data_IF_520192972195
#
_entry.id   IF_520192972195
#
_cell.length_a   1.000
_cell.length_b   1.000
_cell.length_c   1.000
_cell.angle_alpha   90.00
_cell.angle_beta   90.00
_cell.angle_gamma   90.00
#
_symmetry.space_group_name_H-M   'P 1'
#
loop_
_entity.id
_entity.type
_entity.pdbx_description
1 polymer ?
#
# COMPACT_ATOMS: atom_id res chain seq x y z
N UNK A 1 -15.96 2.91 6.48
CA UNK A 1 -14.69 1.81 6.36
C UNK A 1 -13.93 2.39 5.36
N UNK A 2 -12.64 2.97 6.17
CA UNK A 2 -11.52 2.86 5.12
C UNK A 2 -10.75 1.86 4.85
N UNK A 3 -10.68 1.20 3.82
CA UNK A 3 -9.80 -0.27 3.65
C UNK A 3 -8.59 0.60 2.95
N UNK A 4 -7.20 -0.32 3.24
CA UNK A 4 -6.00 0.62 3.07
C UNK A 4 -4.95 -0.64 2.80
N UNK A 5 -4.20 -0.71 1.79
CA UNK A 5 -3.08 -1.64 1.40
C UNK A 5 -1.95 -0.57 1.21
N UNK A 6 -0.78 -1.40 2.11
CA UNK A 6 -0.11 -0.80 2.04
C UNK A 6 1.51 -1.72 1.90
N UNK A 7 1.99 -1.21 0.92
CA UNK A 7 2.77 -2.50 -0.03
C UNK A 7 4.33 -1.93 0.22
N UNK A 8 5.40 -2.83 0.42
CA UNK A 8 6.17 -2.67 1.02
C UNK A 8 6.53 -2.23 2.48
N UNK A 9 5.58 -2.87 3.32
CA UNK A 9 5.38 -2.69 4.85
C UNK A 9 6.83 -2.40 5.25
N UNK A 10 7.96 -3.57 5.03
CA UNK A 10 8.88 -3.99 5.70
C UNK A 10 8.65 -4.22 7.35
N UNK A 11 8.55 -3.39 8.11
CA UNK A 11 9.11 -4.24 9.56
C UNK A 11 7.81 -3.62 10.28
N UNK A 12 6.60 -3.10 9.37
CA UNK A 12 5.41 -3.17 9.65
C UNK A 12 4.76 -1.45 10.41
N UNK A 13 5.91 -0.70 10.67
CA UNK A 13 5.45 0.55 11.68
C UNK A 13 4.43 1.31 10.70
N UNK A 14 4.87 1.70 9.57
CA UNK A 14 3.39 1.95 8.77
C UNK A 14 2.38 1.86 8.37
N UNK A 15 2.41 0.10 8.47
CA UNK A 15 1.03 -0.35 8.23
C UNK A 15 0.30 -0.07 10.64
N UNK A 16 1.27 -0.10 11.04
CA UNK A 16 0.64 0.26 12.06
C UNK A 16 -0.02 1.48 12.66
N UNK A 17 0.97 2.52 11.97
CA UNK A 17 0.45 3.99 11.77
C UNK A 17 -0.90 4.29 11.15
N UNK A 18 -1.30 2.93 10.04
CA UNK A 18 -2.34 3.62 9.04
C UNK A 18 -3.47 2.50 10.00
N UNK A 19 -2.90 1.91 10.93
CA UNK A 19 -4.04 1.02 11.58
C UNK A 19 -4.48 2.10 12.59
N UNK A 20 -3.32 2.56 13.20
CA UNK A 20 -4.21 3.54 14.41
C UNK A 20 -5.38 4.68 13.73
N UNK A 21 -4.72 5.14 12.69
CA UNK A 21 -5.59 6.18 11.94
C UNK A 21 -6.92 5.77 11.36
N UNK A 22 -6.76 4.55 10.82
CA UNK A 22 -8.48 4.12 10.20
C UNK A 22 -9.16 3.50 11.54
N UNK A 23 -9.11 3.04 12.51
CA UNK A 23 -9.81 2.48 13.76
C UNK A 23 -10.45 1.05 13.21
N UNK A 24 -10.78 1.32 14.00
CA UNK A 24 -11.17 -0.39 14.24
C UNK A 24 -12.67 -0.64 13.22
N UNK A 25 -13.15 0.23 12.59
CA UNK A 25 -13.98 0.23 11.67
C UNK A 25 -13.55 0.39 10.11
N UNK A 26 -12.31 0.32 10.01
CA UNK A 26 -11.16 0.48 8.91
C UNK A 26 -10.67 -0.76 8.84
N UNK A 27 -9.66 -1.34 7.64
CA UNK A 27 -8.88 -2.24 7.56
C UNK A 27 -7.60 -1.76 7.08
N UNK A 28 -6.42 -2.53 7.44
CA UNK A 28 -5.33 -2.35 6.73
C UNK A 28 -4.53 -3.57 6.37
N UNK A 29 -4.08 -3.67 5.33
CA UNK A 29 -3.33 -5.18 4.85
C UNK A 29 -1.79 -4.75 4.38
N UNK A 30 -0.87 -4.59 5.17
CA UNK A 30 0.58 -4.88 4.66
C UNK A 30 1.01 -5.63 3.90
N UNK A 31 1.42 -5.93 3.09
CA UNK A 31 2.30 -6.52 2.13
C UNK A 31 3.78 -6.57 1.87
N UNK A 32 4.31 -7.37 1.87
CA UNK A 32 5.75 -7.56 1.05
C UNK A 32 6.13 -8.96 1.18
N UNK A 33 7.53 -8.66 -0.04
CA UNK A 33 7.63 -10.22 -0.56
C UNK A 33 8.81 -10.59 0.34
N UNK A 34 9.26 -10.37 0.84
CA UNK A 34 10.16 -10.54 2.36
C UNK A 34 9.39 -11.55 3.30
N UNK A 35 9.85 -12.33 3.29
CA UNK A 35 9.00 -13.36 4.65
C UNK A 35 9.62 -12.93 5.93
N UNK A 36 10.46 -12.77 6.17
CA UNK A 36 11.09 -12.25 7.48
C UNK A 36 10.97 -11.41 7.94
N UNK A 37 10.49 -10.20 6.86
CA UNK A 37 10.11 -9.03 7.45
C UNK A 37 8.39 -9.37 7.37
N UNK A 38 7.67 -9.86 7.13
CA UNK A 38 6.29 -10.28 7.41
C UNK A 38 6.18 -10.91 8.89
N UNK A 39 6.73 -11.82 9.04
CA UNK A 39 6.86 -12.46 10.23
C UNK A 39 7.10 -11.29 11.30
N UNK A 40 8.50 -10.38 11.30
CA UNK A 40 8.86 -9.36 12.30
C UNK A 40 7.60 -8.51 12.07
N UNK A 41 7.16 -8.57 11.04
CA UNK A 41 5.59 -7.46 11.53
C UNK A 41 4.56 -7.53 12.00
N UNK A 42 4.26 -9.05 11.82
CA UNK A 42 3.56 -9.71 12.56
C UNK A 42 3.79 -10.02 13.88
N UNK A 43 4.74 -10.10 14.37
CA UNK A 43 5.83 -9.99 15.37
C UNK A 43 5.56 -8.67 16.25
N UNK A 44 6.00 -7.63 15.94
CA UNK A 44 5.60 -6.27 16.25
C UNK A 44 4.16 -5.42 16.71
N UNK A 45 3.46 -6.23 15.54
CA UNK A 45 2.05 -5.27 16.43
C UNK A 45 1.68 -6.32 17.33
N UNK A 46 2.03 -7.94 17.64
CA UNK A 46 1.24 -8.73 18.51
C UNK A 46 -0.20 -8.52 19.01
N UNK A 47 -0.87 -8.33 17.81
CA UNK A 47 -1.99 -8.04 17.78
C UNK A 47 -3.00 -7.24 18.50
N UNK A 48 -2.42 -6.47 18.95
CA UNK A 48 -2.84 -4.59 19.20
C UNK A 48 -3.89 -4.19 18.39
N UNK A 49 -3.84 -4.82 16.97
CA UNK A 49 -4.97 -4.04 16.11
C UNK A 49 -5.31 -5.22 15.17
N UNK A 50 -6.54 -5.32 15.71
CA UNK A 50 -6.86 -6.96 15.03
C UNK A 50 -7.42 -6.15 13.74
N UNK A 51 -7.69 -5.31 13.06
CA UNK A 51 -8.06 -5.14 11.86
C UNK A 51 -6.88 -4.39 10.89
N UNK A 52 -5.38 -4.85 11.38
CA UNK A 52 -4.74 -4.47 10.84
C UNK A 52 -3.83 -5.63 10.70
N UNK A 53 -3.56 -6.14 9.83
CA UNK A 53 -2.34 -7.74 8.82
C UNK A 53 -1.87 -7.31 8.23
N UNK A 54 -1.01 -8.68 7.73
CA UNK A 54 0.49 -8.90 7.31
C UNK A 54 0.52 -9.68 6.39
N UNK A 55 0.65 -9.74 5.17
CA UNK A 55 0.53 -11.27 4.53
C UNK A 55 2.00 -10.98 2.78
N UNK A 56 2.26 -12.45 2.49
CA UNK A 56 3.07 -12.49 1.93
C UNK A 56 2.63 -12.33 0.35
N UNK A 57 3.58 -11.16 -0.01
CA UNK A 57 2.77 -11.06 -1.57
C UNK A 57 3.43 -12.04 -2.45
N UNK A 58 3.20 -12.33 -3.54
CA UNK A 58 3.32 -13.45 -4.59
C UNK A 58 4.81 -12.59 -5.63
N UNK A 59 6.27 -12.83 -5.80
CA UNK A 59 6.63 -12.41 -6.76
C UNK A 59 6.33 -11.86 -8.12
N UNK A 60 6.08 -10.69 -8.55
CA UNK A 60 5.76 -10.24 -9.63
C UNK A 60 3.91 -9.83 -9.26
N UNK A 61 3.72 -9.90 -8.37
CA UNK A 61 2.10 -9.81 -8.20
C UNK A 61 2.59 -8.16 -7.34
N UNK A 62 2.00 -6.75 -7.89
CA UNK A 62 2.42 -6.20 -7.26
C UNK A 62 0.69 -5.74 -5.70
N UNK A 63 0.96 -5.83 -4.67
CA UNK A 63 -0.18 -5.54 -3.69
C UNK A 63 -0.75 -6.69 -3.51
N UNK A 64 -1.88 -6.72 -3.31
CA UNK A 64 -2.99 -7.53 -2.81
C UNK A 64 -4.13 -7.69 -3.13
N UNK A 65 -4.26 -8.10 -4.54
CA UNK A 65 -5.87 -8.48 -5.41
C UNK A 65 -6.82 -9.37 -4.62
N UNK A 66 -6.39 -10.31 -4.50
CA UNK A 66 -7.31 -11.06 -3.70
C UNK A 66 -8.47 -10.67 -2.90
N UNK A 67 -7.99 -8.84 -2.37
CA UNK A 67 -8.80 -8.32 -1.18
C UNK A 67 -9.45 -6.88 -1.82
N UNK A 68 -8.91 -6.61 -3.07
CA UNK A 68 -9.22 -5.42 -3.62
C UNK A 68 -10.80 -5.44 -3.90
N UNK A 69 -11.20 -4.18 -4.26
CA UNK A 69 -10.45 -2.89 -4.05
C UNK A 69 -10.32 -2.31 -2.66
N UNK A 70 -9.16 -1.11 -2.74
CA UNK A 70 -8.99 -0.09 -1.43
C UNK A 70 -9.15 1.02 -2.12
N UNK A 71 -9.65 2.14 -0.26
CA UNK A 71 -10.15 3.29 -0.66
C UNK A 71 -8.44 4.13 -0.56
N UNK A 72 -7.42 3.89 -0.31
CA UNK A 72 -6.15 3.96 -0.40
C UNK A 72 -5.00 2.97 -0.06
N UNK A 73 -4.18 3.70 -1.17
CA UNK A 73 -2.89 2.20 -1.13
C UNK A 73 -1.67 3.38 -1.19
N UNK A 74 -0.85 2.74 -0.20
CA UNK A 74 0.50 3.83 0.29
C UNK A 74 1.74 2.48 -0.13
N UNK A 75 2.24 3.16 -1.30
CA UNK A 75 3.47 2.28 -1.14
C UNK A 75 5.20 3.21 -1.53
N UNK A 76 5.64 2.24 -0.86
CA UNK A 76 7.05 2.45 -0.05
C UNK A 76 8.03 1.55 -1.09
N UNK A 77 8.08 1.82 -1.91
CA UNK A 77 9.08 0.79 -3.19
C UNK A 77 8.90 1.60 -4.26
N UNK A 78 10.02 1.81 -4.68
CA UNK A 78 10.34 2.52 -6.46
C UNK A 78 10.47 1.75 -7.41
N UNK A 79 8.91 1.47 -8.04
CA UNK A 79 9.66 0.34 -9.58
C UNK A 79 10.01 1.55 -10.81
N UNK A 80 10.30 2.42 -10.65
CA UNK A 80 10.35 3.45 -11.90
C UNK A 80 9.42 3.77 -12.38
N UNK A 81 7.89 3.53 -12.25
CA UNK A 81 6.54 3.99 -12.74
C UNK A 81 5.76 3.15 -12.15
N UNK A 82 4.04 3.45 -12.42
CA UNK A 82 2.68 2.86 -11.47
C UNK A 82 2.64 1.69 -12.13
N UNK A 83 2.67 0.99 -11.24
CA UNK A 83 2.19 -0.84 -11.60
C UNK A 83 0.78 -0.46 -12.31
N UNK A 84 0.55 -1.35 -13.22
CA UNK A 84 -1.58 -1.26 -13.59
C UNK A 84 -1.85 -1.99 -12.98
N UNK A 85 -1.65 -2.67 -12.41
CA UNK A 85 -2.30 -4.01 -11.67
C UNK A 85 -2.62 -3.51 -10.09
N UNK A 86 -2.08 -2.58 -9.63
CA UNK A 86 -1.75 -1.72 -8.36
C UNK A 86 -3.20 -0.71 -8.98
N UNK A 87 -2.98 -0.15 -10.04
CA UNK A 87 -4.38 0.95 -10.38
C UNK A 87 -5.48 0.32 -10.39
N UNK A 88 -5.61 -0.91 -10.41
CA UNK A 88 -6.78 -1.98 -10.51
C UNK A 88 -7.45 -2.39 -9.15
N UNK A 89 -6.26 -2.31 -8.55
CA UNK A 89 -6.61 -2.67 -6.86
C UNK A 89 -7.26 -1.26 -5.99
N UNK A 90 -7.28 -0.01 -6.67
CA UNK A 90 -7.93 1.34 -6.39
C UNK A 90 -9.52 1.02 -6.40
N UNK A 91 -9.92 1.40 -5.60
CA UNK A 91 -11.59 1.79 -5.63
C UNK A 91 -11.77 3.23 -5.86
N UNK A 92 -13.31 3.42 -6.83
CA UNK A 92 -13.67 4.18 -7.37
C UNK A 92 -13.46 5.24 -6.19
N UNK A 93 -13.19 6.54 -6.22
CA UNK A 93 -13.14 7.24 -5.20
C UNK A 93 -11.58 7.51 -4.15
N UNK A 94 -11.04 6.44 -4.83
CA UNK A 94 -9.94 6.00 -4.03
C UNK A 94 -8.41 6.84 -4.48
N UNK A 95 -7.39 6.66 -3.79
CA UNK A 95 -6.26 7.05 -3.97
C UNK A 95 -5.09 6.59 -3.93
N UNK A 96 -3.98 6.50 -4.53
CA UNK A 96 -2.73 5.72 -4.48
C UNK A 96 -1.41 7.10 -4.05
N UNK A 97 -0.30 6.93 -3.53
CA UNK A 97 0.64 7.26 -3.22
C UNK A 97 1.61 6.55 -3.77
N UNK A 98 2.44 6.88 -4.30
CA UNK A 98 3.93 6.22 -4.64
C UNK A 98 4.86 6.99 -5.12
N UNK A 99 6.07 5.90 -4.82
CA UNK A 99 7.20 6.72 -5.86
C UNK A 99 7.41 6.33 -7.19
N UNK A 100 8.00 7.09 -7.99
CA UNK A 100 8.11 6.64 -9.08
C UNK A 100 9.57 7.15 -9.36
N UNK A 101 10.86 6.94 -10.34
CA UNK A 101 11.86 7.34 -10.36
C UNK A 101 12.08 8.71 -9.33
N UNK A 102 12.18 8.04 -8.20
CA UNK A 102 12.59 9.08 -7.12
C UNK A 102 11.36 10.01 -7.05
N UNK A 103 10.30 10.66 -7.40
CA UNK A 103 9.62 11.43 -7.46
C UNK A 103 8.27 11.16 -6.99
N UNK A 104 7.63 11.31 -5.86
CA UNK A 104 6.27 10.79 -5.25
C UNK A 104 4.96 11.75 -6.54
N UNK A 105 4.38 10.31 -6.73
CA UNK A 105 2.78 10.95 -7.53
C UNK A 105 1.81 10.18 -6.52
N UNK A 106 0.75 10.68 -7.10
CA UNK A 106 -0.58 10.62 -6.85
C UNK A 106 -1.25 10.14 -7.54
N UNK A 107 -1.98 8.75 -7.60
CA UNK A 107 -2.85 8.79 -8.93
C UNK A 107 -4.12 8.26 -7.59
N UNK A 108 -5.16 8.95 -8.45
CA UNK A 108 -6.57 8.88 -8.08
C UNK A 108 -7.61 8.34 -9.01
N UNK A 109 -8.19 7.38 -8.40
CA UNK A 109 -9.84 7.04 -9.44
C UNK A 109 -11.29 7.89 -9.51
N UNK A 110 -11.25 8.55 -10.08
CA UNK A 110 -13.08 9.05 -10.26
C UNK A 110 -13.97 7.87 -9.08
N UNK A 111 -14.62 8.42 -9.03
CA UNK A 111 -16.48 8.07 -8.95
C UNK A 111 -16.45 7.13 -10.14
N UNK A 112 -16.34 7.19 -11.11
CA UNK A 112 -16.39 6.80 -12.63
C UNK A 112 -15.77 5.81 -13.16
N UNK A 113 -14.14 5.45 -12.35
CA UNK A 113 -13.03 4.89 -12.34
C UNK A 113 -12.17 4.98 -13.59
N UNK A 114 -12.13 6.34 -13.92
CA UNK A 114 -11.16 7.33 -14.42
C UNK A 114 -10.13 7.30 -13.50
N UNK A 115 -8.49 7.56 -14.26
CA UNK A 115 -7.70 6.97 -13.80
C UNK A 115 -6.66 8.37 -13.80
N UNK A 116 -6.14 9.06 -13.20
CA UNK A 116 -5.30 10.55 -13.00
C UNK A 116 -3.92 10.13 -12.31
N UNK A 117 -3.26 10.76 -13.11
CA UNK A 117 -1.25 10.53 -12.52
C UNK A 117 -0.86 11.89 -12.19
N UNK A 118 -0.36 12.51 -11.44
CA UNK A 118 0.60 13.73 -11.58
C UNK A 118 1.76 13.66 -9.95
N UNK A 119 2.60 13.74 -10.52
CA UNK A 119 3.66 14.22 -9.93
C UNK A 119 3.79 15.53 -8.65
N UNK A 120 4.08 15.56 -7.94
CA UNK A 120 3.66 16.23 -6.85
C UNK A 120 5.00 17.21 -6.52
N UNK A 121 6.34 16.80 -7.38
CA UNK A 121 7.00 17.92 -7.46
C UNK A 121 8.31 17.31 -6.10
N UNK A 122 7.73 16.55 -5.17
CA UNK A 122 8.85 16.00 -3.86
C UNK A 122 9.65 14.81 -4.55
N UNK A 123 10.70 14.97 -4.05
CA UNK A 123 11.92 13.59 -4.53
C UNK A 123 12.67 13.17 -3.23
N UNK A 124 11.94 11.37 -3.45
CA UNK A 124 12.39 10.81 -2.03
C UNK A 124 13.35 9.48 -2.97
N UNK A 125 14.06 8.62 -2.13
CA UNK A 125 14.69 7.58 -2.43
C UNK A 125 14.40 6.65 -1.70
N UNK A 126 13.60 5.38 -2.44
CA UNK A 126 12.96 4.04 -2.04
C UNK A 126 13.78 3.17 -2.56
N UNK A 127 13.54 2.02 -1.54
CA UNK A 127 14.16 0.55 -2.18
C UNK A 127 13.33 0.40 -3.19
N UNK A 128 13.82 -0.46 -4.19
CA UNK A 128 13.38 -0.86 -5.62
C UNK A 128 12.17 -2.00 -5.61
N UNK A 129 10.70 -1.69 -5.94
CA UNK A 129 9.81 -1.96 -6.05
C UNK A 129 10.11 -3.85 -6.73
N UNK A 130 9.99 -4.47 -6.20
CA UNK A 130 10.40 -6.02 -6.53
C UNK A 130 9.39 -6.86 -7.09
#
# INVERSE_FOLDING_TARGET
>A
ACRVLDVGSGSGWTAALLGHLVGAGGSVIGVDIVADLVEMSRRHLGGRFGWVRFELAGPGIPGWPDEAPYDRILVSADGGRVPPDLEQQLAPGGRMVIPVAHEMYVVDRSPSGAITRHATGDRFDFVALR
#
